data_IF_483741608660
#
_entry.id   IF_483741608660
#
_cell.length_a   1.000
_cell.length_b   1.000
_cell.length_c   1.000
_cell.angle_alpha   90.00
_cell.angle_beta   90.00
_cell.angle_gamma   90.00
#
_symmetry.space_group_name_H-M   'P 1'
#
loop_
_entity.id
_entity.type
_entity.pdbx_description
1 polymer ?
#
# COMPACT_ATOMS: atom_id res chain seq x y z
N UNK A 1 -9.83 -11.84 13.57
CA UNK A 1 -10.07 -10.55 13.70
C UNK A 1 -9.90 -10.17 12.18
N UNK A 2 -10.07 -9.29 11.57
CA UNK A 2 -9.29 -8.68 10.07
C UNK A 2 -9.33 -7.01 10.25
N UNK A 3 -8.09 -7.09 9.67
CA UNK A 3 -7.72 -5.35 9.49
C UNK A 3 -7.80 -5.28 8.07
N UNK A 4 -8.36 -4.40 7.51
CA UNK A 4 -8.60 -4.03 6.23
C UNK A 4 -7.63 -2.68 5.98
N UNK A 5 -6.98 -1.88 6.54
CA UNK A 5 -5.99 -0.78 6.77
C UNK A 5 -5.26 -0.67 7.11
N UNK A 6 -3.92 -0.58 6.90
CA UNK A 6 -2.53 -0.57 7.24
C UNK A 6 -1.51 -0.28 6.45
N UNK A 7 -0.73 0.75 7.38
CA UNK A 7 0.66 1.50 6.33
C UNK A 7 1.70 0.64 6.90
N UNK A 8 2.74 0.75 6.06
CA UNK A 8 4.20 0.09 6.10
C UNK A 8 5.39 1.18 6.16
N UNK A 9 6.39 0.69 5.80
CA UNK A 9 7.36 1.66 5.86
C UNK A 9 7.56 2.48 4.21
N UNK A 10 6.50 1.60 3.67
CA UNK A 10 6.34 2.20 2.22
C UNK A 10 5.93 3.07 1.74
N UNK A 11 4.74 3.69 2.80
CA UNK A 11 4.41 5.25 2.84
C UNK A 11 4.76 6.12 3.29
N UNK A 12 4.88 7.35 3.29
CA UNK A 12 5.33 8.56 4.20
C UNK A 12 4.73 8.43 5.75
N UNK A 13 3.46 7.95 5.52
CA UNK A 13 3.16 7.85 7.33
C UNK A 13 3.65 6.70 8.11
N UNK A 14 4.05 5.46 6.87
CA UNK A 14 4.25 4.30 8.31
C UNK A 14 5.87 4.06 8.65
N UNK A 15 6.02 3.73 9.90
CA UNK A 15 7.22 3.48 10.13
C UNK A 15 7.63 1.76 10.04
N UNK A 16 6.88 1.06 10.40
CA UNK A 16 7.02 -0.51 10.58
C UNK A 16 7.73 -1.06 9.41
N UNK A 17 8.31 -1.79 9.36
CA UNK A 17 9.13 -2.86 8.32
C UNK A 17 7.53 -3.89 8.40
N UNK A 18 7.61 -4.17 6.82
CA UNK A 18 6.46 -4.93 6.46
C UNK A 18 6.41 -6.25 6.59
N UNK A 19 7.34 -6.91 6.85
CA UNK A 19 7.63 -8.47 7.43
C UNK A 19 7.56 -8.29 8.94
N UNK A 20 7.99 -7.25 9.96
CA UNK A 20 7.22 -7.31 11.21
C UNK A 20 5.91 -6.94 11.29
N UNK A 21 5.45 -6.34 10.64
CA UNK A 21 4.25 -6.15 10.81
C UNK A 21 3.28 -7.43 10.79
N UNK A 22 3.39 -8.26 9.27
CA UNK A 22 2.81 -9.04 9.00
C UNK A 22 3.05 -10.62 10.44
N UNK A 23 4.49 -10.68 10.38
CA UNK A 23 4.53 -11.46 11.34
C UNK A 23 3.75 -11.01 12.85
N UNK A 24 3.28 -10.34 12.68
CA UNK A 24 2.67 -9.75 14.58
C UNK A 24 1.81 -9.75 14.08
N UNK A 25 1.11 -9.96 12.97
CA UNK A 25 -0.70 -10.27 12.65
C UNK A 25 -0.70 -11.45 12.43
N UNK A 26 -0.13 -12.31 12.42
CA UNK A 26 0.35 -14.11 12.16
C UNK A 26 -0.29 -14.19 13.81
N UNK A 27 1.00 -13.83 14.61
CA UNK A 27 1.07 -13.99 16.20
C UNK A 27 -0.32 -13.72 17.05
N UNK A 28 -0.95 -12.65 16.08
CA UNK A 28 -1.95 -12.10 17.25
C UNK A 28 -3.93 -13.40 16.39
N UNK A 29 -2.97 -13.97 15.44
CA UNK A 29 -4.33 -14.94 14.85
C UNK A 29 -5.27 -13.80 13.82
N UNK A 30 -4.96 -12.65 12.66
CA UNK A 30 -5.30 -12.19 12.24
C UNK A 30 -5.99 -13.02 11.05
N UNK A 31 -6.90 -13.36 10.75
CA UNK A 31 -7.44 -13.75 9.65
C UNK A 31 -7.29 -13.85 8.36
N UNK A 32 -7.51 -11.89 8.05
CA UNK A 32 -7.65 -11.07 6.66
C UNK A 32 -6.82 -9.59 7.05
N UNK A 33 -5.89 -9.34 6.32
CA UNK A 33 -4.37 -8.39 6.60
C UNK A 33 -4.07 -7.66 5.61
N UNK A 34 -5.02 -6.25 5.26
CA UNK A 34 -4.63 -5.78 4.09
C UNK A 34 -3.49 -5.07 4.14
N UNK A 35 -2.50 -4.92 2.99
CA UNK A 35 -1.74 -3.95 3.22
C UNK A 35 -1.88 -2.53 2.54
N UNK A 36 -2.61 -1.33 2.82
CA UNK A 36 -2.86 -0.45 2.16
C UNK A 36 -2.12 0.64 2.11
N UNK A 37 -0.90 1.11 1.72
CA UNK A 37 0.41 2.06 1.69
C UNK A 37 -0.23 2.84 0.73
N UNK A 38 0.00 4.46 0.84
CA UNK A 38 -0.31 5.36 -0.33
C UNK A 38 0.92 5.47 -1.14
N UNK A 39 -0.61 5.59 -2.01
CA UNK A 39 -0.22 6.19 -3.56
C UNK A 39 -0.77 7.06 -3.96
N UNK A 40 -0.42 8.38 -3.50
CA UNK A 40 -1.35 9.54 -3.79
C UNK A 40 -0.72 10.29 -4.45
N UNK A 41 -1.17 9.79 -6.26
CA UNK A 41 -1.34 11.02 -7.54
C UNK A 41 -1.50 12.28 -7.70
N UNK A 42 -2.34 12.55 -6.91
CA UNK A 42 -3.06 14.00 -6.32
C UNK A 42 -2.07 15.23 -5.93
N UNK A 43 -0.99 14.57 -5.21
CA UNK A 43 0.00 15.13 -4.94
C UNK A 43 1.27 15.73 -5.34
N UNK A 44 0.99 15.37 -7.15
CA UNK A 44 1.83 15.87 -7.77
C UNK A 44 0.92 16.61 -8.74
N UNK A 45 -0.34 17.43 -7.85
CA UNK A 45 -0.88 19.17 -8.46
C UNK A 45 -1.10 19.22 -7.20
N UNK A 46 -0.62 19.14 -6.09
CA UNK A 46 -0.85 20.29 -4.72
C UNK A 46 0.38 20.69 -4.18
N UNK A 47 1.04 22.04 -4.92
CA UNK A 47 2.14 21.87 -4.69
C UNK A 47 2.58 21.85 -2.77
N UNK A 48 2.34 21.98 -1.99
CA UNK A 48 2.81 21.85 -0.70
C UNK A 48 2.59 20.14 -0.13
N UNK A 49 2.38 19.52 -1.29
CA UNK A 49 2.78 18.22 -0.91
C UNK A 49 3.88 17.03 -1.97
N UNK A 50 4.62 18.41 -2.47
CA UNK A 50 5.83 18.18 -3.53
C UNK A 50 6.57 17.34 -3.07
N UNK A 51 7.29 17.43 -1.60
CA UNK A 51 8.18 17.12 -1.60
C UNK A 51 7.68 15.53 -0.07
N UNK A 52 6.58 15.57 -0.63
CA UNK A 52 6.36 14.08 0.57
C UNK A 52 7.07 12.89 -0.57
N UNK A 53 7.36 11.96 0.39
CA UNK A 53 7.68 11.02 -0.58
C UNK A 53 6.56 10.13 -0.95
N UNK A 54 7.59 9.59 -1.99
CA UNK A 54 6.17 8.81 -3.36
C UNK A 54 6.34 7.72 -2.94
N UNK A 55 5.49 6.28 -3.29
CA UNK A 55 6.03 5.03 -3.06
C UNK A 55 6.41 4.61 -4.38
N UNK A 56 7.53 3.49 -4.10
CA UNK A 56 8.20 2.61 -5.49
C UNK A 56 7.25 1.83 -5.83
N UNK A 57 6.04 1.81 -6.32
CA UNK A 57 5.27 0.98 -6.67
C UNK A 57 5.31 -0.23 -7.37
N UNK A 58 6.33 -0.40 -8.02
CA UNK A 58 6.61 -1.84 -8.41
C UNK A 58 7.53 -2.76 -7.17
N UNK A 59 8.79 -2.50 -6.22
CA UNK A 59 9.07 -2.67 -5.14
C UNK A 59 7.73 -3.21 -4.61
N UNK A 60 6.55 -1.83 -4.08
CA UNK A 60 5.79 -2.78 -2.82
C UNK A 60 5.26 -3.90 -3.35
N UNK A 61 4.57 -3.84 -4.68
CA UNK A 61 3.66 -5.01 -5.41
C UNK A 61 4.36 -6.51 -5.46
N UNK A 62 5.59 -6.49 -5.63
CA UNK A 62 6.55 -7.47 -5.75
C UNK A 62 6.98 -8.00 -4.05
N UNK A 63 7.17 -6.64 -3.28
CA UNK A 63 7.01 -7.11 -1.81
C UNK A 63 6.33 -7.86 -1.29
N UNK A 64 5.17 -7.27 -1.49
CA UNK A 64 3.86 -7.72 -0.61
C UNK A 64 3.30 -8.98 -1.45
N UNK A 65 2.90 -9.45 -2.67
CA UNK A 65 2.87 -10.46 -3.37
C UNK A 65 3.96 -11.71 -2.58
N UNK A 66 4.89 -11.21 -2.54
CA UNK A 66 6.07 -12.24 -2.08
C UNK A 66 5.69 -12.90 -0.68
N UNK A 67 5.66 -11.65 -0.09
CA UNK A 67 4.94 -12.13 1.70
C UNK A 67 3.27 -12.54 1.37
N UNK A 68 2.48 -12.73 0.60
CA UNK A 68 1.20 -13.70 0.25
C UNK A 68 1.61 -15.03 -0.02
N UNK A 69 2.93 -15.59 -0.38
CA UNK A 69 2.93 -16.76 -0.86
C UNK A 69 3.06 -17.49 0.14
N UNK A 70 4.13 -16.66 1.88
CA UNK A 70 4.24 -17.19 2.91
C UNK A 70 2.75 -17.11 3.83
N UNK A 71 2.01 -15.75 3.53
CA UNK A 71 1.35 -15.81 4.64
C UNK A 71 -0.21 -15.41 3.97
N UNK A 72 -0.70 -16.43 3.41
CA UNK A 72 -2.14 -16.27 2.38
C UNK A 72 -3.09 -15.17 2.57
N UNK A 73 -2.88 -14.95 4.50
CA UNK A 73 -4.24 -14.19 4.77
C UNK A 73 -3.76 -12.46 4.65
N UNK A 74 -2.94 -12.24 4.25
CA UNK A 74 -2.37 -11.32 3.37
C UNK A 74 -2.94 -10.43 1.98
N UNK A 75 -3.17 -9.39 1.94
CA UNK A 75 -4.02 -9.07 0.96
C UNK A 75 -3.26 -7.61 0.27
N UNK A 76 -3.25 -7.07 -0.75
CA UNK A 76 -1.95 -6.26 -1.46
C UNK A 76 -3.68 -5.19 -1.76
N UNK A 77 -3.25 -4.14 -0.96
CA UNK A 77 -4.07 -2.90 -1.26
C UNK A 77 -3.68 -1.57 -1.31
N UNK A 78 -4.46 -0.58 -1.71
CA UNK A 78 -3.64 0.20 -1.79
C UNK A 78 -4.48 1.40 -1.57
N UNK A 79 -4.09 2.72 -0.68
CA UNK A 79 -4.88 4.13 -0.33
C UNK A 79 -4.35 4.93 -1.61
N UNK A 80 -5.40 5.45 -2.31
CA UNK A 80 -5.25 6.30 -3.60
C UNK A 80 -6.02 7.32 -2.83
N UNK A 81 -5.74 9.18 -3.13
CA UNK A 81 -5.95 10.68 -2.53
C UNK A 81 -6.69 10.58 -3.93
N UNK A 82 -8.14 11.48 -3.40
CA UNK A 82 -9.04 11.52 -5.06
C UNK A 82 -8.60 12.74 -5.70
N UNK A 83 -8.20 13.02 -7.01
CA UNK A 83 -8.39 14.75 -7.37
C UNK A 83 -9.14 13.90 -8.81
N UNK A 84 -10.38 14.81 -9.46
CA UNK A 84 -10.32 14.68 -10.59
C UNK A 84 -8.60 14.70 -11.56
N UNK A 85 -7.85 15.83 -11.21
CA UNK A 85 -6.88 16.21 -11.90
C UNK A 85 -5.66 14.63 -12.12
N UNK A 86 -6.14 13.96 -11.05
CA UNK A 86 -4.87 12.50 -10.77
C UNK A 86 -5.45 11.64 -11.45
N UNK A 87 -6.95 11.66 -11.76
CA UNK A 87 -7.35 10.46 -12.35
C UNK A 87 -6.61 9.44 -13.31
N UNK A 88 -5.96 10.11 -14.75
CA UNK A 88 -5.47 10.11 -15.72
C UNK A 88 -3.91 9.06 -15.79
N UNK A 89 -3.77 9.78 -14.05
CA UNK A 89 -1.82 9.56 -14.14
C UNK A 89 -2.30 8.03 -13.20
N UNK A 90 -3.72 7.55 -12.49
CA UNK A 90 -4.12 6.47 -11.63
C UNK A 90 -3.97 5.42 -12.70
N UNK A 91 -4.88 5.30 -13.64
CA UNK A 91 -5.58 4.62 -14.73
C UNK A 91 -4.32 4.11 -15.78
N UNK A 92 -3.78 5.54 -15.87
CA UNK A 92 -2.14 4.67 -17.02
C UNK A 92 -0.83 4.22 -15.89
N UNK A 93 -0.53 4.59 -14.59
CA UNK A 93 0.62 4.16 -14.37
C UNK A 93 0.31 3.26 -12.81
N UNK A 94 -0.52 3.06 -12.59
CA UNK A 94 -1.29 1.82 -11.15
C UNK A 94 -1.93 0.33 -11.94
N UNK A 95 -1.04 -0.67 -11.72
CA UNK A 95 -1.78 -2.01 -12.53
C UNK A 95 -2.60 -2.26 -11.81
N UNK A 96 -3.63 -1.85 -11.72
CA UNK A 96 -5.01 -2.28 -10.48
C UNK A 96 -5.13 -3.97 -10.33
N UNK A 97 -5.15 -4.35 -11.76
CA UNK A 97 -5.31 -5.45 -12.14
C UNK A 97 -4.42 -6.78 -11.04
N UNK A 98 -3.66 -5.77 -10.33
CA UNK A 98 -2.35 -7.13 -9.43
C UNK A 98 -2.77 -6.62 -8.13
N UNK A 99 -4.11 -5.53 -7.78
CA UNK A 99 -4.13 -5.96 -6.50
C UNK A 99 -5.54 -6.70 -6.30
N UNK A 100 -5.40 -7.01 -4.60
CA UNK A 100 -6.68 -8.02 -4.37
C UNK A 100 -8.09 -6.84 -3.86
#
# INVERSE_FOLDING_TARGET
MIDTHTHTHFSFDGKSALNEMVTKAARLGVEYYAITDHCDMDYNYIPEYFLIKRIDLDKYIKTVTKIKEKYPFVALGLECGYSGQAIGDYLSKVPFEKFD
#
